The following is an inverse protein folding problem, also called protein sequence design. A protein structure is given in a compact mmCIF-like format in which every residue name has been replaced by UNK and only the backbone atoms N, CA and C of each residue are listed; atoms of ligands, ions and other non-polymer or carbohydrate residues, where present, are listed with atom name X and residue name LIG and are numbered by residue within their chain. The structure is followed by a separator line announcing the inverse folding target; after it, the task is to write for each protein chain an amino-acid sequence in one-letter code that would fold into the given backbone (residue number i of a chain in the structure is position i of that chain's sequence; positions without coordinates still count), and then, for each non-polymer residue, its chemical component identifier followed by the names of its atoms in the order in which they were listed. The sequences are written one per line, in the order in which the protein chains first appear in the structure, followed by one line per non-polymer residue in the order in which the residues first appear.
data_IF_958804621423
#
_entry.id   IF_958804621423
#
_cell.length_a   1.000
_cell.length_b   1.000
_cell.length_c   1.000
_cell.angle_alpha   90.00
_cell.angle_beta   90.00
_cell.angle_gamma   90.00
#
_symmetry.space_group_name_H-M   'P 1'
#
loop_
_entity.id
_entity.type
_entity.pdbx_description
1 polymer ?
#
# COMPACT_ATOMS: atom_id res chain seq x y z
N UNK A 1 36.58 -1.09 -11.01
CA UNK A 1 34.86 -0.34 -11.09
C UNK A 1 34.58 -1.08 -10.09
N UNK A 2 34.92 -0.51 -8.35
CA UNK A 2 34.34 -1.04 -7.41
C UNK A 2 33.17 -1.34 -6.93
N UNK A 3 32.53 -3.10 -6.84
CA UNK A 3 31.35 -3.44 -6.50
C UNK A 3 30.68 -2.86 -5.04
N UNK A 4 31.66 -2.09 -4.15
CA UNK A 4 31.26 -1.23 -2.85
C UNK A 4 30.95 -0.59 -3.31
N UNK A 5 31.20 0.42 -4.54
CA UNK A 5 30.44 2.22 -4.75
C UNK A 5 29.27 2.11 -5.17
N UNK A 6 29.18 0.81 -5.64
CA UNK A 6 27.98 1.01 -6.80
C UNK A 6 26.32 0.10 -5.66
N UNK A 7 26.85 -0.58 -4.63
CA UNK A 7 26.15 -1.54 -3.34
C UNK A 7 25.39 0.03 -2.54
N UNK A 8 26.17 1.05 -1.88
CA UNK A 8 25.77 2.21 -1.57
C UNK A 8 25.28 3.14 -2.06
N UNK A 9 25.42 3.32 -3.45
CA UNK A 9 24.03 4.42 -4.26
C UNK A 9 23.20 4.13 -4.61
N UNK A 10 23.24 2.64 -4.76
CA UNK A 10 22.09 1.89 -5.16
C UNK A 10 20.70 1.91 -3.83
N UNK A 11 21.37 1.83 -2.36
CA UNK A 11 20.66 2.35 -1.39
C UNK A 11 19.55 3.44 -1.14
N UNK A 12 21.19 4.81 -1.46
CA UNK A 12 20.19 6.02 -1.29
C UNK A 12 19.34 6.22 -1.83
N UNK A 13 19.21 5.88 -3.73
CA UNK A 13 18.29 5.69 -4.46
C UNK A 13 17.16 5.13 -4.03
N UNK A 14 17.13 3.96 -3.45
CA UNK A 14 16.27 2.99 -3.45
C UNK A 14 14.98 3.78 -2.34
N UNK A 15 16.12 4.54 -1.44
CA UNK A 15 15.54 5.01 -0.54
C UNK A 15 14.63 6.60 -0.70
N UNK A 16 15.56 7.19 -1.71
CA UNK A 16 14.69 8.61 -2.36
C UNK A 16 13.36 8.07 -3.53
N UNK A 17 13.61 6.92 -3.70
CA UNK A 17 12.18 6.36 -4.33
C UNK A 17 10.97 5.97 -3.61
N UNK A 18 11.35 5.65 -2.32
CA UNK A 18 10.64 5.39 -1.31
C UNK A 18 10.06 6.78 -0.16
N UNK A 19 10.62 7.51 -0.35
CA UNK A 19 10.29 8.53 0.63
C UNK A 19 9.64 9.78 -1.17
N UNK A 20 10.02 9.53 -2.15
CA UNK A 20 8.59 9.96 -3.43
C UNK A 20 7.62 9.16 -3.55
N UNK A 21 7.77 7.94 -2.93
CA UNK A 21 6.00 7.23 -3.20
C UNK A 21 5.04 7.78 -2.00
N UNK A 22 5.81 7.90 -0.88
CA UNK A 22 4.84 8.54 0.64
C UNK A 22 4.83 9.91 0.46
N UNK A 23 5.48 10.34 -0.11
CA UNK A 23 5.53 12.22 0.02
C UNK A 23 4.23 12.18 -1.67
N UNK A 24 4.44 11.70 -2.77
CA UNK A 24 3.29 11.45 -3.60
C UNK A 24 1.78 11.19 -2.74
N UNK A 25 1.78 9.85 -2.05
CA UNK A 25 0.64 9.43 -1.02
C UNK A 25 0.00 10.87 -0.79
N UNK A 26 1.25 11.38 0.32
CA UNK A 26 0.53 12.41 1.33
C UNK A 26 -0.31 13.74 0.27
N UNK A 27 0.25 13.66 -0.91
CA UNK A 27 -0.47 15.22 -1.59
C UNK A 27 -1.56 14.15 -2.95
N UNK A 28 -1.65 12.87 -2.35
CA UNK A 28 -2.76 12.16 -2.99
C UNK A 28 -2.57 12.25 -4.59
N UNK A 29 -1.19 12.21 -5.24
CA UNK A 29 -0.70 12.02 -6.39
C UNK A 29 -0.19 10.27 -6.91
N UNK A 30 -1.24 9.63 -7.13
CA UNK A 30 -1.38 9.09 -7.84
C UNK A 30 -0.73 8.37 -8.43
N UNK A 31 -0.47 9.48 -9.53
CA UNK A 31 0.37 9.15 -10.99
C UNK A 31 1.76 8.91 -10.64
N UNK A 32 2.21 10.03 -9.47
CA UNK A 32 3.37 9.79 -9.34
C UNK A 32 4.07 8.13 -8.22
N UNK A 33 2.66 7.99 -7.42
CA UNK A 33 2.58 6.69 -6.81
C UNK A 33 2.87 5.87 -8.10
N UNK A 34 1.84 5.83 -8.38
CA UNK A 34 2.40 4.72 -9.93
C UNK A 34 3.60 4.44 -10.50
N UNK A 35 4.45 6.01 -11.21
CA UNK A 35 5.49 6.11 -11.66
C UNK A 35 6.65 5.33 -10.88
N UNK A 36 6.15 5.43 -9.45
CA UNK A 36 7.55 4.23 -8.57
C UNK A 36 7.57 3.17 -8.67
N UNK A 37 6.49 2.09 -9.79
CA UNK A 37 6.46 0.99 -9.41
C UNK A 37 7.31 0.30 -10.88
N UNK A 38 7.56 -1.11 -10.28
CA UNK A 38 8.20 -1.70 -11.97
C UNK A 38 6.56 -2.52 -12.67
N UNK A 39 6.59 -2.29 -14.41
CA UNK A 39 5.63 -3.04 -14.52
C UNK A 39 4.66 -4.61 -14.57
N UNK A 40 6.55 -5.37 -13.84
CA UNK A 40 5.86 -6.51 -13.15
C UNK A 40 5.61 -6.30 -11.65
N UNK A 41 5.56 -5.31 -10.98
CA UNK A 41 5.68 -5.13 -10.10
C UNK A 41 4.66 -6.71 -8.73
N UNK A 42 5.23 -6.49 -7.83
CA UNK A 42 3.96 -7.25 -6.92
C UNK A 42 3.99 -6.64 -5.26
N UNK A 43 2.76 -6.91 -5.23
CA UNK A 43 2.33 -5.89 -4.03
C UNK A 43 1.35 -7.32 -3.07
N UNK A 44 1.51 -7.21 -1.34
CA UNK A 44 0.89 -7.92 -0.65
C UNK A 44 0.39 -7.05 0.27
N UNK A 45 -0.77 -7.59 0.91
CA UNK A 45 -1.35 -6.90 2.44
C UNK A 45 -1.88 -7.77 3.17
N UNK A 46 -2.79 -7.38 4.25
CA UNK A 46 -3.76 -8.39 4.53
C UNK A 46 -4.76 -8.36 3.99
N UNK A 47 -5.32 -7.47 2.77
CA UNK A 47 -6.68 -7.45 2.07
C UNK A 47 -6.28 -7.48 0.21
N UNK A 48 -5.30 -7.48 0.08
CA UNK A 48 -4.48 -7.38 -1.46
C UNK A 48 -3.80 -8.45 -1.33
N UNK A 49 -3.67 -8.85 -2.65
CA UNK A 49 -2.14 -9.36 -3.46
C UNK A 49 -2.60 -8.88 -4.97
N UNK A 50 -1.76 -7.97 -5.61
CA UNK A 50 -1.93 -7.72 -6.68
C UNK A 50 -0.79 -7.47 -7.51
N UNK A 51 -0.81 -7.40 -9.21
CA UNK A 51 0.54 -7.26 -10.11
C UNK A 51 0.09 -5.97 -11.02
N UNK A 52 1.62 -5.27 -11.04
CA UNK A 52 1.58 -4.42 -12.14
C UNK A 52 0.92 -3.00 -12.07
N UNK A 53 -0.38 -3.07 -13.28
CA UNK A 53 -1.19 -1.97 -13.32
C UNK A 53 -2.53 -1.73 -12.20
N UNK A 54 -2.69 -3.47 -11.55
CA UNK A 54 -3.53 -3.39 -10.61
C UNK A 54 -2.89 -2.78 -9.13
N UNK A 55 -1.52 -2.85 -8.79
CA UNK A 55 -1.19 -1.57 -8.00
C UNK A 55 -1.61 -0.52 -7.93
N UNK A 56 -0.82 0.38 -9.55
CA UNK A 56 -1.52 1.49 -9.70
C UNK A 56 -3.38 2.05 -9.48
N UNK A 57 -3.95 0.95 -10.05
CA UNK A 57 -5.23 1.13 -9.75
C UNK A 57 -5.93 0.96 -8.33
N UNK A 58 -5.30 0.23 -7.42
CA UNK A 58 -5.41 0.42 -5.90
C UNK A 58 -4.98 1.81 -5.45
N UNK A 59 -3.64 2.45 -5.39
CA UNK A 59 -3.54 3.51 -5.02
C UNK A 59 -4.41 4.93 -5.46
N UNK A 60 -4.87 4.57 -6.43
CA UNK A 60 -5.93 5.72 -7.09
C UNK A 60 -6.93 5.84 -6.63
N UNK A 61 -7.57 4.59 -6.33
CA UNK A 61 -8.88 3.72 -5.91
C UNK A 61 -8.83 4.91 -4.22
N UNK A 62 -7.63 4.48 -3.78
CA UNK A 62 -7.82 4.79 -2.39
C UNK A 62 -7.82 6.51 -2.03
N UNK A 63 -6.70 7.17 -2.70
CA UNK A 63 -6.48 8.21 -2.77
C UNK A 63 -8.36 8.84 -2.99
N UNK A 64 -8.58 8.61 -4.07
CA UNK A 64 -9.78 9.33 -4.62
C UNK A 64 -10.94 9.08 -3.07
N UNK A 65 -11.17 7.97 -2.77
CA UNK A 65 -11.72 7.93 -1.76
C UNK A 65 -11.82 8.23 -0.75
N UNK A 66 -10.43 8.20 -0.04
CA UNK A 66 -10.03 8.89 0.78
C UNK A 66 -10.18 10.44 1.30
N UNK A 67 -11.30 11.60 1.17
CA UNK A 67 -11.35 13.13 1.11
C UNK A 67 -10.65 13.12 2.44
N UNK A 68 -10.71 12.65 3.94
CA UNK A 68 -10.10 13.46 4.86
C UNK A 68 -8.47 11.99 5.28
N UNK A 69 -7.95 11.25 4.18
CA UNK A 69 -6.93 10.74 4.17
C UNK A 69 -6.05 11.84 4.59
N UNK A 70 -5.45 11.71 5.83
CA UNK A 70 -4.09 12.06 6.22
C UNK A 70 -3.20 10.74 6.47
N UNK A 71 -1.49 11.55 6.08
CA UNK A 71 -0.24 10.20 6.27
C UNK A 71 1.10 11.16 6.95
N UNK A 72 1.33 9.83 7.48
CA UNK A 72 2.58 10.25 8.28
C UNK A 72 3.33 9.11 7.99
N UNK A 73 4.86 9.24 7.55
CA UNK A 73 5.65 8.37 7.20
C UNK A 73 6.83 8.54 7.67
N UNK A 74 7.79 7.28 8.23
CA UNK A 74 9.09 7.56 8.17
C UNK A 74 9.71 6.10 7.28
N UNK A 75 10.83 6.74 6.53
CA UNK A 75 11.56 5.45 5.61
C UNK A 75 13.52 5.08 6.03
N UNK A 76 13.46 4.13 6.60
CA UNK A 76 14.79 3.73 7.26
C UNK A 76 15.20 2.62 6.45
N UNK A 77 16.48 2.84 6.30
CA UNK A 77 17.75 1.59 5.90
C UNK A 77 18.00 0.60 7.16
N UNK A 78 17.99 -0.46 7.10
CA UNK A 78 17.72 -1.66 8.01
C UNK A 78 18.92 -2.58 7.35
N UNK A 79 20.30 -2.52 7.21
CA UNK A 79 21.59 -3.22 6.71
C UNK A 79 21.62 -3.44 5.12
N UNK A 80 20.70 -2.38 4.40
CA UNK A 80 20.51 -2.86 2.88
C UNK A 80 19.55 -3.16 2.44
N UNK A 81 18.43 -3.11 3.82
CA UNK A 81 17.10 -3.13 3.16
C UNK A 81 16.32 -1.74 3.89
N UNK A 82 15.56 -1.83 2.46
CA UNK A 82 14.81 -0.01 2.78
C UNK A 82 13.46 -0.92 2.76
N UNK A 83 12.75 -0.10 4.25
CA UNK A 83 11.86 -0.16 4.94
C UNK A 83 11.07 1.36 5.28
N UNK A 84 9.55 0.68 5.49
CA UNK A 84 9.06 2.44 5.65
C UNK A 84 8.14 2.04 7.06
N UNK A 85 7.55 3.20 7.71
CA UNK A 85 6.34 3.18 8.94
C UNK A 85 5.48 4.11 8.23
N UNK A 86 4.48 3.76 7.91
CA UNK A 86 3.71 4.83 7.42
C UNK A 86 2.19 4.68 8.62
N UNK A 87 1.46 5.90 8.62
CA UNK A 87 0.30 5.84 9.53
C UNK A 87 -1.46 6.91 9.00
N UNK A 88 -1.59 5.59 7.96
CA UNK A 88 -2.61 6.86 7.57
C UNK A 88 -4.08 6.47 8.76
N UNK A 89 -5.00 7.92 8.41
CA UNK A 89 -6.10 8.53 9.31
C UNK A 89 -6.84 8.60 8.07
N UNK A 90 -8.17 7.95 8.57
CA UNK A 90 -9.06 8.01 7.17
C UNK A 90 -10.55 7.88 7.54
N UNK A 91 -11.18 8.07 7.10
CA UNK A 91 -12.70 7.53 7.41
C UNK A 91 -13.23 6.48 6.30
N UNK A 92 -13.24 5.07 7.07
CA UNK A 92 -13.76 3.70 6.27
C UNK A 92 -14.70 3.84 5.57
N UNK A 93 -14.94 4.22 4.10
CA UNK A 93 -16.15 4.68 3.14
C UNK A 93 -17.24 3.79 3.38
N UNK A 94 -17.05 2.41 3.79
CA UNK A 94 -17.73 1.69 4.03
C UNK A 94 -19.18 1.45 5.35
N UNK A 95 -18.09 1.77 6.11
CA UNK A 95 -19.20 2.39 7.80
C UNK A 95 -18.85 3.24 7.70
N UNK A 96 -17.97 4.45 7.43
CA UNK A 96 -18.27 5.74 8.12
C UNK A 96 -17.20 5.93 9.10
N UNK A 97 -16.57 4.91 9.90
CA UNK A 97 -15.62 4.97 10.90
C UNK A 97 -14.96 5.60 10.40
N UNK A 98 -13.77 6.29 11.58
CA UNK A 98 -12.72 6.68 11.60
C UNK A 98 -11.65 5.43 11.98
N UNK A 99 -10.64 5.54 11.54
CA UNK A 99 -9.20 4.87 11.33
C UNK A 99 -8.00 4.87 11.21
N UNK A 100 -7.17 4.70 12.18
CA UNK A 100 -5.86 4.94 12.00
C UNK A 100 -4.95 4.02 11.99
N UNK A 101 -4.69 3.75 10.81
CA UNK A 101 -3.55 2.31 10.55
C UNK A 101 -2.38 2.48 10.90
N UNK A 102 -1.80 1.47 11.14
CA UNK A 102 0.02 1.54 11.81
C UNK A 102 0.63 0.52 10.78
N UNK A 103 1.24 0.50 10.11
CA UNK A 103 1.98 -0.30 8.76
C UNK A 103 3.25 0.23 8.50
N UNK A 104 4.00 -1.51 8.89
CA UNK A 104 5.10 -1.35 8.19
C UNK A 104 5.50 -2.23 7.12
N UNK A 105 6.41 -1.36 6.06
CA UNK A 105 6.41 -1.70 4.73
C UNK A 105 7.91 -2.37 4.19
N UNK A 106 7.72 -3.40 3.34
CA UNK A 106 9.55 -4.18 3.15
C UNK A 106 9.00 -3.94 1.72
N UNK A 107 10.28 -3.75 0.90
CA UNK A 107 10.56 -3.38 -0.35
C UNK A 107 11.69 -4.18 -0.87
N UNK A 108 11.46 -4.92 -2.27
CA UNK A 108 12.47 -5.07 -3.00
C UNK A 108 12.67 -4.32 -4.48
N UNK A 109 13.60 -4.31 -5.06
CA UNK A 109 13.60 -3.36 -6.14
C UNK A 109 14.22 -3.90 -7.40
N UNK A 110 14.25 -3.58 -8.16
CA UNK A 110 14.33 -3.82 -9.82
C UNK A 110 14.54 -2.43 -10.81
N UNK A 111 15.75 -2.55 -11.01
CA UNK A 111 15.46 -1.50 -12.21
C UNK A 111 15.25 -0.06 -12.10
N UNK A 112 15.32 0.15 -10.68
CA UNK A 112 15.17 1.35 -9.74
C UNK A 112 14.20 2.11 -9.49
N UNK A 113 13.13 0.70 -9.79
CA UNK A 113 11.73 0.63 -9.64
C UNK A 113 10.89 -0.54 -8.30
N UNK A 114 10.36 -0.39 -7.70
CA UNK A 114 9.71 -0.88 -6.68
C UNK A 114 8.94 -2.27 -7.29
N UNK A 115 9.88 -3.32 -6.73
CA UNK A 115 9.59 -4.77 -7.34
C UNK A 115 8.45 -5.47 -6.97
N UNK A 116 8.93 -5.39 -5.06
CA UNK A 116 7.98 -6.14 -4.32
C UNK A 116 7.60 -4.69 -3.42
N UNK A 117 6.44 -5.07 -2.80
CA UNK A 117 6.03 -4.35 -1.82
C UNK A 117 4.94 -5.16 -0.75
N UNK A 118 5.72 -5.12 0.12
CA UNK A 118 4.46 -5.98 1.29
C UNK A 118 4.24 -4.77 2.53
N UNK A 119 3.35 -4.56 2.87
CA UNK A 119 2.84 -4.03 4.13
C UNK A 119 2.09 -4.88 4.69
N UNK A 120 2.21 -4.62 6.24
CA UNK A 120 1.86 -5.38 7.46
C UNK A 120 1.63 -4.50 7.89
N UNK A 121 0.20 -4.88 8.66
CA UNK A 121 -0.48 -4.25 9.77
C UNK A 121 -1.31 -5.57 10.62
N UNK A 122 -1.51 -4.98 11.89
CA UNK A 122 -2.72 -5.62 13.34
C UNK A 122 -4.11 -5.78 12.28
N UNK A 123 -4.36 -6.55 11.73
CA UNK A 123 -5.65 -6.83 10.93
C UNK A 123 -6.75 -6.33 12.11
N UNK A 124 -6.56 -7.27 13.11
CA UNK A 124 -7.94 -7.41 13.97
C UNK A 124 -7.79 -5.59 14.63
N UNK A 125 -6.89 -5.08 15.07
CA UNK A 125 -6.81 -3.66 15.29
C UNK A 125 -7.28 -2.93 14.60
N UNK A 126 -7.28 -2.91 13.15
CA UNK A 126 -7.89 -2.59 11.97
C UNK A 126 -9.09 -2.67 11.90
N UNK A 127 -9.84 -4.17 11.31
CA UNK A 127 -10.91 -4.65 11.52
C UNK A 127 -11.94 -4.13 12.54
N UNK A 128 -11.26 -3.89 13.88
CA UNK A 128 -12.28 -3.34 14.81
C UNK A 128 -12.51 -1.88 14.91
N UNK A 129 -11.81 -1.34 14.11
CA UNK A 129 -11.81 0.37 13.55
C UNK A 129 -12.48 0.35 12.06
N UNK A 130 -12.63 -0.32 11.09
CA UNK A 130 -13.23 -0.21 10.14
C UNK A 130 -14.50 -0.65 9.70
N UNK A 131 -14.21 -1.60 10.61
CA UNK A 131 -16.12 -2.41 10.30
C UNK A 131 -17.09 -2.61 12.15
N UNK A 132 -16.17 -2.52 12.75
CA UNK A 132 -16.91 -2.67 14.04
C UNK A 132 -17.82 -3.79 15.17
N UNK A 133 -18.84 -3.89 15.43
CA UNK A 133 -19.12 -4.81 16.09
C UNK A 133 -19.52 -6.55 15.19
N UNK A 134 -19.32 -6.62 14.17
CA UNK A 134 -19.08 -7.85 13.30
C UNK A 134 -17.52 -8.33 13.47
N UNK A 135 -16.84 -7.40 13.44
CA UNK A 135 -15.26 -7.65 13.07
C UNK A 135 -15.25 -8.55 14.83
N UNK A 136 -15.53 -7.44 15.62
CA UNK A 136 -15.36 -7.74 17.32
C UNK A 136 -15.60 -9.44 17.45
N UNK A 137 -16.80 -9.59 16.71
CA UNK A 137 -17.26 -11.00 16.95
C UNK A 137 -16.24 -12.78 16.19
N UNK A 138 -16.02 -12.16 15.09
CA UNK A 138 -15.45 -12.52 13.96
C UNK A 138 -13.78 -12.41 13.71
N UNK A 139 -13.58 -11.59 13.83
CA UNK A 139 -12.33 -10.45 13.38
C UNK A 139 -10.63 -11.84 13.41
N UNK A 140 -11.16 -12.79 14.28
CA UNK A 140 -10.06 -13.44 14.39
C UNK A 140 -10.07 -14.75 13.80
N UNK A 141 -11.04 -15.18 12.95
CA UNK A 141 -11.34 -16.20 11.81
C UNK A 141 -11.09 -16.23 10.29
N UNK A 142 -10.26 -16.79 10.14
CA UNK A 142 -9.98 -17.00 8.92
C UNK A 142 -11.19 -16.47 7.30
N UNK A 143 -11.89 -17.33 7.84
CA UNK A 143 -13.42 -16.61 7.19
C UNK A 143 -13.17 -15.01 7.30
N UNK A 144 -13.83 -14.21 7.91
CA UNK A 144 -13.53 -13.11 8.00
C UNK A 144 -12.36 -11.99 7.74
N UNK A 145 -11.23 -12.47 6.87
CA UNK A 145 -10.24 -12.24 6.55
C UNK A 145 -10.38 -12.31 5.21
N UNK A 146 -11.12 -13.89 4.40
CA UNK A 146 -11.03 -14.00 3.21
C UNK A 146 -12.20 -13.40 2.38
N UNK A 147 -13.31 -12.91 3.48
CA UNK A 147 -14.46 -11.83 3.06
C UNK A 147 -13.94 -10.46 2.99
N UNK A 148 -13.16 -9.71 3.85
CA UNK A 148 -12.46 -9.33 3.60
C UNK A 148 -11.66 -8.42 1.83
N UNK A 149 -11.12 -9.62 1.96
CA UNK A 149 -10.02 -9.83 0.60
C UNK A 149 -10.94 -9.90 -0.18
N UNK A 150 -12.38 -10.64 -0.21
CA UNK A 150 -13.07 -10.47 -1.62
C UNK A 150 -13.87 -9.38 -1.74
N UNK A 151 -13.91 -9.03 -0.94
CA UNK A 151 -14.55 -7.41 -0.69
C UNK A 151 -13.59 -6.60 -1.33
N UNK A 152 -12.41 -6.25 -1.24
CA UNK A 152 -11.73 -5.62 -1.53
C UNK A 152 -11.28 -5.78 -2.86
N UNK A 153 -10.98 -6.39 -3.46
CA UNK A 153 -10.77 -7.50 -4.98
C UNK A 153 -12.33 -6.72 -5.41
N UNK A 154 -13.36 -7.37 -5.21
CA UNK A 154 -14.79 -6.47 -5.98
C UNK A 154 -14.84 -4.86 -6.19
N UNK A 155 -14.35 -4.47 -5.19
CA UNK A 155 -14.28 -3.01 -5.08
C UNK A 155 -13.06 -2.36 -6.23
N UNK A 156 -11.78 -3.14 -6.39
CA UNK A 156 -10.55 -2.86 -7.15
C UNK A 156 -11.36 -3.11 -8.48
N UNK A 157 -11.94 -4.13 -8.56
CA UNK A 157 -12.44 -4.13 -9.80
C UNK A 157 -13.13 -3.54 -10.42
N UNK A 158 -14.43 -3.20 -9.82
CA UNK A 158 -15.31 -2.26 -10.13
C UNK A 158 -14.33 -0.61 -10.58
N UNK A 159 -13.74 -0.76 -9.44
CA UNK A 159 -12.78 0.73 -10.50
C UNK A 159 -12.00 1.07 -11.60
N UNK A 160 -11.22 -0.67 -11.68
CA UNK A 160 -10.65 -0.82 -13.20
C UNK A 160 -11.87 -0.97 -13.52
N UNK A 161 -13.04 -1.03 -14.00
CA UNK A 161 -13.99 -1.49 -15.21
C UNK A 161 -14.16 0.15 -15.35
N UNK A 162 -14.14 1.53 -14.57
CA UNK A 162 -14.53 2.39 -14.95
C UNK A 162 -13.23 3.57 -14.93
N UNK A 163 -12.31 2.42 -15.00
CA UNK A 163 -10.89 3.18 -15.42
C UNK A 163 -10.21 2.51 -16.52
N UNK A 164 -10.48 2.72 -17.84
CA UNK A 164 -9.80 1.51 -18.47
C UNK A 164 -8.40 1.78 -19.24
N UNK A 165 -7.56 2.95 -18.32
CA UNK A 165 -5.89 2.83 -18.30
C UNK A 165 -5.65 1.55 -17.89
N UNK A 166 -6.66 0.86 -16.85
CA UNK A 166 -5.64 0.47 -15.92
C UNK A 166 -6.37 -1.27 -16.06
N UNK A 167 -7.30 -0.81 -17.43
CA UNK A 167 -7.29 -2.48 -17.66
C UNK A 167 -5.92 -3.02 -18.85
N UNK A 168 -6.31 -4.49 -18.58
CA UNK A 168 -5.12 -5.03 -19.30
C UNK A 168 -4.47 -4.86 -20.53
#
# INVERSE_FOLDING_TARGET
MNMANTHTSDIGEHKALIDRFYTAFQNKDYQTMADCYHPDAYFEDEAFQLRGKEIAAMWHMLVTRGTDLTLTFSVDDNAGQITAHWEPKYTFSQTGRFVHNIIDAQFEFKDGKIYRHKDTFDFWRWSRQAVGLPAYLLGWSGFFRNKVQTMANTNLSHFIKKHPEYSQ
#
